data_IF_088666823084
#
_entry.id   IF_088666823084
#
_cell.length_a   1.000
_cell.length_b   1.000
_cell.length_c   1.000
_cell.angle_alpha   90.00
_cell.angle_beta   90.00
_cell.angle_gamma   90.00
#
_symmetry.space_group_name_H-M   'P 1'
#
loop_
_entity.id
_entity.type
_entity.pdbx_description
1 polymer ?
#
# COMPACT_ATOMS: atom_id res chain seq x y z
N UNK A 1 3.48 -35.93 -19.15
CA UNK A 1 2.58 -34.30 -19.75
C UNK A 1 2.14 -34.21 -18.35
N UNK A 2 2.40 -33.65 -17.16
CA UNK A 2 2.35 -32.96 -15.43
C UNK A 2 1.55 -31.48 -16.11
N UNK A 3 0.31 -31.16 -16.05
CA UNK A 3 -0.52 -30.13 -15.65
C UNK A 3 0.13 -29.42 -14.69
N UNK A 4 0.44 -28.45 -15.03
CA UNK A 4 1.39 -27.40 -14.72
C UNK A 4 -0.10 -25.86 -14.16
N UNK A 5 -1.49 -26.21 -14.26
CA UNK A 5 -2.13 -25.47 -13.97
C UNK A 5 -2.38 -25.24 -12.34
N UNK A 6 -2.34 -26.26 -11.32
CA UNK A 6 -2.46 -26.52 -9.87
C UNK A 6 -1.33 -25.87 -8.93
N UNK A 7 -0.25 -25.13 -9.39
CA UNK A 7 0.43 -24.50 -8.66
C UNK A 7 0.87 -23.12 -8.45
N UNK A 8 -0.55 -22.56 -8.48
CA UNK A 8 -0.72 -20.98 -8.53
C UNK A 8 -0.22 -20.62 -7.18
N UNK A 9 0.98 -20.47 -6.48
CA UNK A 9 1.29 -19.66 -5.34
C UNK A 9 0.99 -18.11 -6.19
N UNK A 10 0.24 -17.72 -5.59
CA UNK A 10 -0.23 -16.20 -5.39
C UNK A 10 0.76 -15.60 -5.38
N UNK A 11 1.58 -15.26 -5.66
CA UNK A 11 2.95 -13.82 -5.77
C UNK A 11 1.98 -12.96 -6.53
N UNK A 12 1.16 -11.91 -5.40
CA UNK A 12 1.29 -10.52 -6.14
C UNK A 12 2.17 -10.20 -6.41
N UNK A 13 2.76 -10.05 -7.68
CA UNK A 13 3.68 -9.31 -8.67
C UNK A 13 3.71 -8.09 -7.85
N UNK A 14 4.22 -7.11 -6.96
CA UNK A 14 3.80 -5.84 -6.68
C UNK A 14 5.24 -5.37 -7.14
N UNK A 15 5.29 -3.88 -7.02
CA UNK A 15 6.07 -2.94 -7.80
C UNK A 15 7.50 -2.71 -7.38
N UNK A 16 8.42 -3.00 -7.75
CA UNK A 16 9.80 -2.77 -7.14
C UNK A 16 9.71 -1.41 -7.10
N UNK A 17 9.81 -0.83 -6.06
CA UNK A 17 10.12 0.28 -5.50
C UNK A 17 11.58 0.79 -5.17
N UNK A 18 12.87 -0.32 -5.57
CA UNK A 18 14.32 0.39 -5.52
C UNK A 18 14.72 1.76 -6.04
N UNK A 19 14.27 1.58 -7.48
CA UNK A 19 14.87 2.78 -8.34
C UNK A 19 14.02 4.33 -7.90
N UNK A 20 13.32 4.36 -6.83
CA UNK A 20 12.14 5.20 -6.50
C UNK A 20 13.09 5.76 -4.65
N UNK A 21 14.58 5.70 -4.64
CA UNK A 21 15.03 5.93 -3.44
C UNK A 21 16.61 6.71 -3.36
N UNK A 22 16.83 6.95 -2.15
CA UNK A 22 18.63 7.00 -2.37
C UNK A 22 18.97 5.99 -1.32
N UNK A 23 20.34 5.29 -1.14
CA UNK A 23 21.05 4.84 -0.17
C UNK A 23 22.41 5.41 0.41
N UNK A 24 22.30 4.61 1.61
CA UNK A 24 23.57 5.75 2.41
C UNK A 24 24.15 4.35 3.70
N UNK A 25 25.46 4.41 3.84
CA UNK A 25 25.99 4.11 4.91
C UNK A 25 27.12 3.89 5.64
N UNK A 26 27.51 3.27 6.82
CA UNK A 26 28.02 3.79 8.08
C UNK A 26 29.06 3.99 7.33
N UNK A 27 30.04 3.07 6.49
CA UNK A 27 31.30 3.66 5.67
C UNK A 27 31.79 3.27 4.02
N UNK A 28 32.50 3.67 3.81
CA UNK A 28 32.89 3.01 2.23
C UNK A 28 34.05 2.44 1.91
N UNK A 29 34.30 1.38 1.86
CA UNK A 29 35.95 1.12 1.08
C UNK A 29 35.75 1.40 -0.56
N UNK A 30 36.86 2.41 -0.67
CA UNK A 30 37.19 2.52 -1.97
C UNK A 30 36.17 3.08 -3.21
N UNK A 31 36.00 2.67 -4.12
CA UNK A 31 33.88 2.76 -5.20
C UNK A 31 33.62 1.84 -4.64
N UNK A 32 33.20 0.75 -3.27
CA UNK A 32 31.88 0.45 -3.04
C UNK A 32 30.93 1.02 -2.59
N UNK A 33 30.14 2.36 -3.32
CA UNK A 33 29.05 3.44 -2.87
C UNK A 33 28.03 2.03 -2.18
N UNK A 34 27.07 2.90 -1.30
CA UNK A 34 25.95 2.03 -0.93
C UNK A 34 24.66 2.57 -2.12
N UNK A 35 25.03 3.03 -2.99
CA UNK A 35 23.83 3.05 -4.46
C UNK A 35 24.45 1.73 -5.36
N UNK A 36 25.63 1.02 -5.14
CA UNK A 36 25.72 -0.16 -6.12
C UNK A 36 24.84 -0.94 -5.46
N UNK A 37 23.79 -1.24 -3.95
CA UNK A 37 22.22 -2.17 -3.75
C UNK A 37 21.45 -1.70 -4.34
N UNK A 38 21.22 -0.42 -5.53
CA UNK A 38 19.91 -0.07 -5.96
C UNK A 38 19.88 -0.12 -7.48
N UNK A 39 20.92 0.35 -7.55
CA UNK A 39 21.44 0.18 -9.30
C UNK A 39 20.83 -1.26 -9.91
N UNK A 40 19.99 -0.99 -11.25
CA UNK A 40 19.87 -2.32 -11.83
C UNK A 40 21.04 -3.50 -12.23
N UNK A 41 21.09 -4.60 -11.61
CA UNK A 41 22.14 -5.65 -12.02
C UNK A 41 21.81 -5.30 -13.07
N UNK A 42 23.43 -5.09 -14.04
CA UNK A 42 23.71 -5.53 -15.41
C UNK A 42 23.59 -6.82 -15.81
N UNK A 43 24.03 -7.99 -14.86
CA UNK A 43 24.17 -9.26 -14.47
C UNK A 43 24.38 -9.90 -13.30
N UNK A 44 23.85 -11.31 -12.79
CA UNK A 44 23.77 -11.80 -11.34
C UNK A 44 25.23 -12.23 -11.35
N UNK A 45 26.45 -11.69 -12.01
CA UNK A 45 27.77 -11.43 -11.89
C UNK A 45 28.40 -10.75 -10.61
N UNK A 46 27.93 -10.74 -9.26
CA UNK A 46 28.33 -9.58 -8.48
C UNK A 46 30.00 -9.44 -8.07
N UNK A 47 30.55 -8.79 -8.89
CA UNK A 47 31.96 -8.97 -8.07
C UNK A 47 32.21 -7.17 -7.18
N UNK A 48 32.99 -7.10 -6.80
CA UNK A 48 33.42 -6.06 -5.47
C UNK A 48 32.69 -4.87 -6.12
N UNK A 49 33.33 -4.11 -7.42
CA UNK A 49 33.02 -3.35 -7.79
C UNK A 49 31.35 -2.96 -8.20
N UNK A 50 30.36 -3.81 -8.25
CA UNK A 50 29.36 -3.93 -7.99
C UNK A 50 28.24 -3.97 -6.84
N UNK A 51 28.84 -4.14 -5.62
CA UNK A 51 28.26 -4.30 -4.28
C UNK A 51 29.06 -2.78 -3.55
N UNK A 52 28.01 -2.85 -2.70
CA UNK A 52 28.34 -2.14 -1.42
C UNK A 52 29.55 -2.61 -0.93
N UNK A 53 30.33 -1.75 0.03
CA UNK A 53 31.41 -2.54 1.32
C UNK A 53 31.58 -1.43 2.09
N UNK A 54 31.22 -1.61 3.46
CA UNK A 54 31.46 -0.88 5.06
C UNK A 54 32.97 -1.68 4.86
N UNK A 55 33.47 -0.51 5.84
CA UNK A 55 34.91 -1.29 6.93
C UNK A 55 34.56 -2.05 7.60
N UNK A 56 35.81 -3.77 7.64
CA UNK A 56 35.91 -4.23 8.66
C UNK A 56 35.48 -4.02 10.31
N UNK A 57 36.14 -2.99 10.09
CA UNK A 57 36.90 -2.52 12.05
C UNK A 57 35.92 -1.14 12.33
N UNK A 58 34.26 -0.64 11.31
CA UNK A 58 33.92 -0.17 12.15
C UNK A 58 32.57 -0.74 12.25
N UNK A 59 32.32 -0.61 13.52
CA UNK A 59 31.34 -1.39 14.37
C UNK A 59 29.93 -0.26 14.73
N UNK A 60 28.68 -0.24 14.85
CA UNK A 60 28.00 -1.34 14.08
C UNK A 60 28.16 -0.83 12.26
N UNK A 61 28.00 -1.76 11.53
CA UNK A 61 27.94 -1.85 10.14
C UNK A 61 26.40 -1.64 9.86
N UNK A 62 26.00 -0.77 9.01
CA UNK A 62 24.70 -0.54 8.20
C UNK A 62 24.45 0.19 6.97
N UNK A 63 23.81 -0.23 6.17
CA UNK A 63 23.43 0.15 4.82
C UNK A 63 21.59 0.71 5.49
N UNK A 64 21.64 2.02 4.52
CA UNK A 64 20.29 2.61 4.76
C UNK A 64 19.44 3.27 3.53
N UNK A 65 18.31 2.68 2.88
CA UNK A 65 17.59 2.91 2.08
C UNK A 65 16.66 4.08 2.63
N UNK A 66 16.36 5.15 1.80
CA UNK A 66 15.35 6.35 2.17
C UNK A 66 14.11 6.59 0.86
N UNK A 67 13.32 6.42 0.58
CA UNK A 67 12.47 6.75 -0.35
C UNK A 67 12.50 7.81 -0.48
N UNK A 68 12.27 8.21 -2.17
CA UNK A 68 11.86 9.64 -2.28
C UNK A 68 10.70 10.05 -2.15
N UNK A 69 9.89 9.52 -1.76
CA UNK A 69 8.30 9.59 -1.46
C UNK A 69 8.06 9.58 0.27
N UNK A 70 7.11 10.08 0.93
CA UNK A 70 6.85 10.36 1.86
C UNK A 70 6.73 8.77 2.68
N UNK A 71 6.11 7.90 2.51
CA UNK A 71 6.05 6.19 3.18
C UNK A 71 5.66 4.67 2.04
N UNK A 72 6.28 4.20 1.89
CA UNK A 72 5.60 3.54 1.40
C UNK A 72 5.19 1.68 2.03
N UNK A 73 4.47 1.15 1.43
CA UNK A 73 4.07 -0.39 2.34
C UNK A 73 4.96 -1.41 1.26
N UNK A 74 5.66 -1.80 2.12
CA UNK A 74 6.29 -2.88 1.94
C UNK A 74 5.90 -4.66 1.95
N UNK A 75 5.62 -5.43 0.98
CA UNK A 75 5.50 -6.66 1.22
C UNK A 75 6.59 -7.39 1.20
N UNK A 76 7.85 -7.72 0.58
CA UNK A 76 9.04 -8.18 0.89
C UNK A 76 10.20 -7.61 0.13
N UNK A 77 11.81 -7.99 0.79
CA UNK A 77 12.76 -7.53 0.54
C UNK A 77 13.86 -8.35 -0.18
N UNK A 78 13.80 -8.55 -1.25
CA UNK A 78 15.06 -9.44 -1.67
C UNK A 78 16.58 -9.05 -1.95
N UNK A 79 17.18 -9.59 -1.34
CA UNK A 79 18.66 -9.47 -0.69
C UNK A 79 19.48 -10.04 -2.22
N UNK A 80 20.23 -9.56 -2.59
CA UNK A 80 21.49 -10.13 -3.56
C UNK A 80 22.73 -9.86 -2.87
N UNK A 81 23.40 -10.77 -2.86
CA UNK A 81 25.17 -10.76 -2.29
C UNK A 81 25.58 -11.33 -2.57
N UNK A 82 26.93 -10.60 -2.05
CA UNK A 82 28.49 -11.23 -2.64
C UNK A 82 29.25 -12.49 -2.72
N UNK A 83 29.27 -13.28 -4.18
CA UNK A 83 29.13 -14.34 -3.94
C UNK A 83 30.73 -15.14 -3.82
N UNK A 84 30.80 -16.27 -2.65
CA UNK A 84 31.71 -16.40 -2.12
C UNK A 84 32.08 -16.04 -0.57
N UNK A 85 31.31 -14.82 -0.65
CA UNK A 85 31.42 -14.02 1.09
C UNK A 85 30.41 -14.12 1.81
N UNK A 86 29.61 -15.24 1.52
CA UNK A 86 27.97 -15.20 2.16
C UNK A 86 27.86 -15.31 3.69
N UNK A 87 29.07 -16.20 4.08
CA UNK A 87 29.11 -15.88 5.56
C UNK A 87 28.91 -14.82 6.37
N UNK A 88 29.45 -13.14 5.81
CA UNK A 88 29.46 -12.05 6.05
C UNK A 88 28.12 -11.42 6.39
N UNK A 89 26.90 -12.16 6.26
CA UNK A 89 25.62 -12.12 6.25
C UNK A 89 25.21 -12.77 7.06
N UNK A 90 25.75 -12.82 8.12
CA UNK A 90 25.14 -13.75 9.52
C UNK A 90 24.53 -12.71 10.21
N UNK A 91 23.34 -13.12 11.12
CA UNK A 91 23.11 -11.99 12.55
C UNK A 91 22.54 -11.00 12.56
N UNK A 92 22.62 -10.07 10.82
CA UNK A 92 21.62 -9.34 10.30
C UNK A 92 20.74 -9.18 11.19
N UNK A 93 19.67 -8.14 11.27
CA UNK A 93 18.34 -7.40 11.01
C UNK A 93 18.27 -6.55 10.21
N UNK A 94 16.59 -6.92 9.97
CA UNK A 94 15.80 -5.88 8.71
C UNK A 94 14.71 -4.88 8.98
N UNK A 95 15.06 -3.65 9.37
CA UNK A 95 13.94 -2.73 9.44
C UNK A 95 13.13 -2.29 8.68
N UNK A 96 12.23 -2.07 9.00
CA UNK A 96 11.31 -0.62 7.88
C UNK A 96 10.53 0.16 8.82
N UNK A 97 11.30 1.73 8.52
CA UNK A 97 10.89 2.95 9.45
C UNK A 97 10.33 3.75 9.24
N UNK A 98 10.04 4.52 10.19
CA UNK A 98 9.57 6.07 9.38
C UNK A 98 10.93 6.86 9.78
N UNK A 99 11.92 6.64 10.35
CA UNK A 99 12.82 7.17 11.47
C UNK A 99 14.11 6.82 10.82
N UNK A 100 15.62 7.64 10.77
CA UNK A 100 16.70 7.17 9.89
C UNK A 100 17.81 7.02 11.63
N UNK A 101 17.41 6.72 12.96
CA UNK A 101 17.88 6.32 13.88
C UNK A 101 18.59 5.26 13.68
N UNK A 102 19.60 5.31 14.15
CA UNK A 102 20.84 3.98 14.04
C UNK A 102 21.51 4.05 15.74
N UNK A 103 21.17 2.79 16.55
CA UNK A 103 20.50 1.47 15.95
C UNK A 103 19.00 1.69 15.89
N UNK A 104 17.95 1.20 15.22
CA UNK A 104 16.25 1.53 14.86
C UNK A 104 16.21 0.55 16.03
N UNK A 105 14.72 1.58 16.46
CA UNK A 105 14.25 1.39 18.07
C UNK A 105 13.28 0.09 17.51
N UNK A 106 12.88 0.42 16.90
CA UNK A 106 11.30 -0.25 16.51
C UNK A 106 11.07 -0.85 15.22
N UNK A 107 9.94 -1.25 14.53
CA UNK A 107 9.28 -2.01 12.96
C UNK A 107 10.77 -2.78 12.93
N UNK A 108 11.18 -3.78 13.28
CA UNK A 108 12.25 -5.30 12.95
C UNK A 108 11.05 -6.16 12.37
N UNK A 109 11.68 -6.44 10.62
CA UNK A 109 10.76 -6.83 10.48
C UNK A 109 11.41 -8.51 9.88
N UNK A 110 13.02 -8.62 10.12
CA UNK A 110 13.85 -10.01 10.32
C UNK A 110 14.67 -9.70 11.09
N UNK A 111 14.83 -10.96 11.81
CA UNK A 111 16.14 -11.06 12.62
C UNK A 111 16.91 -12.66 11.74
N UNK A 112 17.82 -12.40 11.44
CA UNK A 112 19.06 -13.81 10.60
C UNK A 112 19.01 -14.60 11.63
N UNK A 113 18.77 -15.95 11.76
CA UNK A 113 18.46 -16.75 12.74
C UNK A 113 20.24 -17.24 13.65
N UNK A 114 21.21 -17.37 12.66
CA UNK A 114 22.70 -17.80 13.03
C UNK A 114 22.60 -19.10 13.60
N UNK A 115 23.39 -19.95 13.23
CA UNK A 115 24.68 -20.19 12.38
C UNK A 115 24.58 -21.00 11.22
N UNK A 116 23.82 -20.41 10.10
CA UNK A 116 23.49 -20.66 8.57
C UNK A 116 24.17 -20.04 7.68
N UNK A 117 25.08 -20.42 6.71
CA UNK A 117 25.27 -19.47 5.68
C UNK A 117 23.55 -19.20 4.85
N UNK A 118 23.70 -18.01 5.14
CA UNK A 118 22.13 -17.58 4.04
C UNK A 118 22.85 -17.61 2.75
N UNK A 119 21.38 -17.89 2.01
CA UNK A 119 21.54 -17.89 0.15
C UNK A 119 21.77 -16.56 -0.54
N UNK A 120 22.90 -16.28 -1.21
CA UNK A 120 23.46 -15.37 -1.63
C UNK A 120 22.08 -14.60 -2.32
N UNK A 121 20.61 -15.31 -2.79
CA UNK A 121 19.90 -14.56 -2.71
C UNK A 121 18.88 -14.95 -1.86
N UNK A 122 18.25 -14.01 -1.17
CA UNK A 122 17.22 -13.92 0.33
C UNK A 122 15.94 -13.36 -0.34
N UNK A 123 14.47 -13.68 0.08
CA UNK A 123 13.76 -13.05 -0.43
C UNK A 123 12.81 -13.23 1.32
N UNK A 124 13.12 -12.20 2.11
CA UNK A 124 12.05 -12.05 3.51
C UNK A 124 10.92 -11.13 2.93
N UNK A 125 10.16 -11.95 3.08
CA UNK A 125 8.64 -11.16 3.94
C UNK A 125 8.25 -9.93 4.93
N UNK A 126 8.19 -8.61 4.45
CA UNK A 126 7.74 -7.50 5.42
C UNK A 126 6.58 -6.87 4.87
N UNK A 127 5.65 -6.72 6.39
CA UNK A 127 4.35 -6.07 5.83
C UNK A 127 4.33 -4.96 6.72
N UNK A 128 5.11 -4.23 6.54
CA UNK A 128 5.20 -2.83 6.95
C UNK A 128 5.37 -1.62 6.43
N UNK A 129 4.95 -0.39 6.81
CA UNK A 129 4.58 0.86 6.83
C UNK A 129 5.57 1.62 6.74
N UNK A 130 6.59 2.03 6.05
CA UNK A 130 7.84 2.55 6.36
C UNK A 130 8.46 3.89 5.20
N UNK A 131 9.49 4.58 5.92
CA UNK A 131 10.40 5.57 4.94
C UNK A 131 11.53 5.27 4.89
N UNK A 132 11.80 4.22 5.69
CA UNK A 132 13.44 3.96 5.61
C UNK A 132 13.17 2.31 5.61
N UNK A 133 14.65 1.68 4.67
CA UNK A 133 15.18 0.62 5.13
C UNK A 133 16.28 0.33 5.61
N UNK A 134 16.46 -0.39 6.79
CA UNK A 134 18.11 0.02 7.15
C UNK A 134 18.28 -2.03 7.79
N UNK A 135 19.03 -2.48 7.30
CA UNK A 135 20.02 -3.69 7.26
C UNK A 135 20.86 -3.41 8.65
N UNK A 136 21.07 -3.50 9.06
CA UNK A 136 21.66 -3.37 10.70
C UNK A 136 22.16 -4.60 10.62
N UNK A 137 23.78 -4.58 11.37
CA UNK A 137 24.83 -5.87 11.95
C UNK A 137 25.77 -5.11 13.02
N UNK A 138 25.16 -5.74 14.13
CA UNK A 138 26.06 -5.39 15.40
C UNK A 138 27.02 -6.38 15.83
N UNK A 139 26.98 -7.58 15.18
CA UNK A 139 27.41 -9.10 15.28
C UNK A 139 28.84 -9.31 14.67
N UNK A 140 28.46 -9.48 13.42
CA UNK A 140 29.38 -10.09 12.53
C UNK A 140 29.07 -11.51 12.12
N UNK A 141 30.01 -12.29 11.20
CA UNK A 141 30.03 -13.48 11.23
C UNK A 141 30.65 -14.36 12.70
N UNK A 142 30.14 -15.13 12.84
CA UNK A 142 30.24 -15.71 14.37
C UNK A 142 30.84 -17.34 13.78
N UNK A 143 30.72 -17.96 12.66
CA UNK A 143 31.30 -19.13 11.96
C UNK A 143 32.63 -19.45 12.17
N UNK A 144 33.38 -18.70 12.32
CA UNK A 144 35.11 -18.92 12.44
C UNK A 144 35.65 -18.22 14.28
N UNK A 145 36.04 -19.09 14.80
CA UNK A 145 36.44 -18.35 15.95
C UNK A 145 38.20 -18.08 16.21
N UNK A 146 38.82 -18.08 14.77
CA UNK A 146 40.03 -17.95 14.72
C UNK A 146 40.19 -16.86 13.82
N UNK A 147 38.65 -16.62 13.04
CA UNK A 147 38.82 -15.52 11.58
C UNK A 147 37.42 -14.75 11.77
N UNK A 148 37.60 -13.62 12.80
CA UNK A 148 36.46 -13.06 12.87
C UNK A 148 35.85 -11.52 12.12
N UNK A 149 35.53 -11.99 11.25
CA UNK A 149 35.21 -11.01 10.03
C UNK A 149 33.74 -10.19 11.09
N UNK A 150 34.37 -9.15 11.18
CA UNK A 150 32.98 -8.01 11.95
C UNK A 150 32.09 -7.57 11.03
N UNK A 151 31.15 -7.04 11.79
CA UNK A 151 29.90 -6.86 10.51
C UNK A 151 30.15 -6.02 9.76
N UNK A 152 30.15 -6.43 9.10
CA UNK A 152 30.27 -6.05 7.26
C UNK A 152 29.47 -5.68 6.63
N UNK A 153 28.85 -4.86 5.72
CA UNK A 153 27.98 -4.81 5.11
C UNK A 153 28.44 -4.73 3.26
N UNK A 154 28.09 -6.12 2.76
CA UNK A 154 28.38 -6.34 1.71
C UNK A 154 27.10 -6.80 0.50
N UNK A 155 26.13 -5.67 -0.19
CA UNK A 155 24.89 -6.09 -0.34
C UNK A 155 25.11 -5.15 -2.05
N UNK A 156 24.80 -6.59 -3.52
CA UNK A 156 24.76 -6.44 -4.72
C UNK A 156 24.07 -5.48 -5.22
N UNK A 157 22.53 -6.18 -4.87
CA UNK A 157 21.46 -5.62 -5.36
C UNK A 157 20.24 -6.05 -3.85
N UNK A 158 19.25 -4.81 -3.97
CA UNK A 158 17.90 -4.91 -2.69
C UNK A 158 17.10 -4.65 -3.89
N UNK A 159 15.74 -5.09 -4.14
CA UNK A 159 14.57 -5.31 -4.56
C UNK A 159 13.62 -5.30 -3.16
N UNK A 160 13.14 -4.12 -3.47
CA UNK A 160 12.07 -3.45 -2.43
C UNK A 160 11.08 -3.36 -3.04
N UNK A 161 10.01 -4.36 -2.38
CA UNK A 161 8.19 -4.85 -3.35
C UNK A 161 7.69 -4.21 -2.64
N UNK A 162 6.58 -3.16 -3.26
CA UNK A 162 5.47 -3.22 -2.17
C UNK A 162 4.67 -1.89 -3.40
N UNK A 163 3.86 -1.23 -2.53
CA UNK A 163 3.82 0.43 -3.18
C UNK A 163 3.83 1.87 -1.92
N UNK A 164 3.79 2.80 -3.08
CA UNK A 164 3.76 3.58 -2.24
C UNK A 164 2.18 3.84 -1.28
N UNK A 165 2.81 4.68 0.04
CA UNK A 165 1.61 4.73 0.28
C UNK A 165 0.20 5.29 -0.20
N UNK A 166 -1.19 4.78 0.15
CA UNK A 166 -2.63 5.11 -0.52
C UNK A 166 -2.44 4.28 -1.83
N UNK A 167 -1.74 3.63 -1.95
CA UNK A 167 -1.51 3.10 -3.56
C UNK A 167 -1.64 1.30 -3.33
N UNK A 168 -2.56 0.66 -4.15
CA UNK A 168 -1.94 -0.90 -4.70
C UNK A 168 -2.63 -1.27 -5.98
N UNK A 169 -2.49 -2.45 -6.28
CA UNK A 169 -1.98 -3.31 -7.19
C UNK A 169 -0.32 -3.72 -7.88
N UNK A 170 -0.89 -4.49 -8.59
CA UNK A 170 0.96 -5.00 -9.33
C UNK A 170 1.48 -3.92 -9.52
N UNK A 171 0.80 -2.57 -10.28
CA UNK A 171 1.84 -1.67 -10.75
C UNK A 171 1.51 -0.39 -10.09
N UNK A 172 0.74 -0.48 -8.92
CA UNK A 172 0.48 0.27 -7.50
C UNK A 172 -0.02 1.80 -8.37
N UNK A 173 -0.99 1.86 -9.48
CA UNK A 173 -2.24 2.87 -10.14
C UNK A 173 -3.53 2.93 -9.25
N UNK A 174 -3.95 1.95 -8.41
CA UNK A 174 -4.62 1.78 -7.79
C UNK A 174 -4.69 2.80 -6.16
N UNK A 175 -5.41 3.86 -6.09
CA UNK A 175 -6.02 4.13 -4.43
C UNK A 175 -6.84 3.36 -3.74
N UNK A 176 -5.83 3.32 -2.88
CA UNK A 176 -6.78 2.69 -1.28
C UNK A 176 -8.37 3.47 -1.49
N UNK A 177 -8.81 2.31 -0.97
CA UNK A 177 -10.71 2.96 -0.67
C UNK A 177 -10.10 4.05 0.39
N UNK A 178 -11.29 5.27 0.01
CA UNK A 178 -11.21 6.33 1.31
C UNK A 178 -11.54 6.49 2.66
N UNK A 179 -11.95 5.19 2.65
CA UNK A 179 -12.43 4.89 4.33
C UNK A 179 -11.44 4.19 4.92
N UNK A 180 -10.01 3.53 4.52
CA UNK A 180 -9.45 2.63 4.79
C UNK A 180 -9.09 4.00 5.68
N UNK A 181 -8.66 3.35 7.20
CA UNK A 181 -8.07 4.64 8.26
C UNK A 181 -6.42 5.09 7.48
N UNK A 182 -6.16 6.12 7.25
CA UNK A 182 -5.13 6.97 6.67
C UNK A 182 -5.33 6.70 5.36
N UNK A 183 -6.21 6.14 5.09
CA UNK A 183 -5.82 5.53 3.01
C UNK A 183 -5.16 4.18 3.17
N UNK A 184 -4.95 3.44 3.93
CA UNK A 184 -3.48 2.64 4.36
C UNK A 184 -4.34 1.36 3.73
N UNK A 185 -3.62 0.70 2.79
CA UNK A 185 -4.50 -0.66 2.13
C UNK A 185 -3.22 -1.45 1.74
N UNK A 186 -3.43 -2.91 2.18
CA UNK A 186 -2.09 -3.78 1.32
C UNK A 186 -1.84 -3.51 -0.19
N UNK A 187 -1.13 -4.01 -0.40
CA UNK A 187 -0.30 -3.55 -1.98
C UNK A 187 -1.31 -4.69 -3.04
N UNK A 188 -1.15 -5.99 -2.84
CA UNK A 188 -1.60 -6.71 -3.00
C UNK A 188 -2.69 -7.64 -3.05
N UNK A 189 -3.95 -6.33 -2.80
CA UNK A 189 -5.08 -6.66 -2.63
C UNK A 189 -6.25 -5.65 -2.41
N UNK A 190 -5.28 -4.25 -1.90
CA UNK A 190 -6.10 -3.25 -1.25
C UNK A 190 -7.02 -3.33 -0.68
N UNK A 191 -7.37 -4.51 0.30
CA UNK A 191 -7.69 -4.48 1.69
C UNK A 191 -7.04 -3.52 2.53
N UNK A 192 -7.80 -2.81 3.28
CA UNK A 192 -7.35 -1.98 4.91
C UNK A 192 -6.73 -2.85 5.88
N UNK A 193 -5.72 -2.13 6.00
CA UNK A 193 -4.61 -2.67 6.72
C UNK A 193 -4.88 -2.31 8.33
N UNK A 194 -5.85 -1.00 8.75
CA UNK A 194 -5.88 -0.96 9.88
C UNK A 194 -7.59 -1.16 10.13
N UNK A 195 -8.05 -1.31 9.32
CA UNK A 195 -9.78 -1.66 9.09
C UNK A 195 -10.60 0.16 8.38
N UNK A 196 -11.83 0.36 8.83
CA UNK A 196 -12.21 1.73 8.28
C UNK A 196 -12.62 2.66 9.25
N UNK A 197 -12.43 3.49 8.70
CA UNK A 197 -13.27 4.90 9.53
C UNK A 197 -14.62 5.02 8.96
N UNK A 198 -15.37 4.67 9.49
CA UNK A 198 -16.98 4.21 9.68
C UNK A 198 -17.87 5.82 10.14
N UNK A 199 -17.26 6.87 10.25
CA UNK A 199 -18.18 7.88 10.92
C UNK A 199 -19.20 8.51 9.99
N UNK A 200 -19.08 8.53 8.35
CA UNK A 200 -20.39 8.56 7.35
C UNK A 200 -20.85 7.40 7.06
N UNK A 201 -20.85 6.25 7.71
CA UNK A 201 -21.36 5.57 7.71
C UNK A 201 -22.55 5.41 8.52
N UNK A 202 -23.91 4.85 8.15
CA UNK A 202 -24.57 4.28 8.83
C UNK A 202 -24.35 3.58 10.01
N UNK A 203 -24.88 4.09 11.54
CA UNK A 203 -24.46 3.11 12.89
C UNK A 203 -22.98 2.74 12.91
N UNK A 204 -22.70 3.52 12.26
CA UNK A 204 -20.61 3.47 12.27
C UNK A 204 -20.30 2.01 11.76
N UNK A 205 -21.47 1.35 11.14
CA UNK A 205 -20.97 0.02 10.24
C UNK A 205 -20.21 0.02 8.76
N UNK A 206 -18.40 -0.40 8.43
CA UNK A 206 -17.93 -0.47 7.59
C UNK A 206 -17.60 -1.44 7.49
N UNK A 207 -17.57 -2.47 6.17
CA UNK A 207 -16.43 -3.33 5.90
C UNK A 207 -15.08 -3.13 6.13
N UNK A 208 -14.30 -3.81 7.13
CA UNK A 208 -13.15 -3.34 7.30
C UNK A 208 -12.12 -3.70 6.20
N UNK A 209 -12.29 -4.63 5.06
CA UNK A 209 -11.52 -4.32 4.63
C UNK A 209 -11.78 -3.76 3.33
N UNK A 210 -12.60 -3.59 2.60
CA UNK A 210 -13.07 -2.71 1.47
C UNK A 210 -13.75 -1.55 2.10
N UNK A 211 -13.56 -1.18 2.89
CA UNK A 211 -13.89 0.41 3.70
C UNK A 211 -15.59 0.77 3.76
N UNK A 212 -16.00 0.08 2.80
CA UNK A 212 -17.90 0.03 2.29
C UNK A 212 -18.15 0.02 3.62
N UNK A 213 -19.39 1.18 3.17
CA UNK A 213 -20.85 1.74 4.21
C UNK A 213 -21.53 0.17 3.68
N UNK A 214 -21.65 -0.81 4.30
CA UNK A 214 -22.71 -2.17 4.26
C UNK A 214 -23.94 -1.42 4.49
N UNK A 215 -24.43 -0.98 5.66
CA UNK A 215 -25.80 -0.52 6.13
C UNK A 215 -26.56 0.64 4.97
N UNK A 216 -25.57 1.74 4.95
CA UNK A 216 -25.92 2.76 4.34
C UNK A 216 -25.01 4.04 4.94
N UNK A 217 -25.57 5.18 3.64
CA UNK A 217 -24.93 6.83 4.60
C UNK A 217 -25.82 7.06 5.59
N UNK A 218 -25.16 7.91 6.39
CA UNK A 218 -25.86 9.03 7.39
C UNK A 218 -26.72 9.89 6.36
N UNK A 219 -27.42 10.73 7.18
CA UNK A 219 -28.12 11.81 6.36
C UNK A 219 -26.98 12.74 5.43
N UNK A 220 -27.74 13.08 4.60
CA UNK A 220 -26.80 14.00 3.32
C UNK A 220 -25.59 13.33 2.90
N UNK A 221 -25.49 12.37 3.63
CA UNK A 221 -24.06 11.74 2.68
C UNK A 221 -24.43 10.34 1.54
N UNK A 222 -23.95 10.28 0.22
CA UNK A 222 -23.90 9.71 -0.55
C UNK A 222 -23.11 8.89 -1.27
N UNK A 223 -22.90 7.59 -2.16
CA UNK A 223 -22.06 7.01 -2.47
C UNK A 223 -21.32 5.84 -1.52
N UNK A 224 -20.73 4.95 -2.24
CA UNK A 224 -20.13 3.45 -1.57
C UNK A 224 -19.31 4.22 -0.47
N UNK A 225 -18.89 4.84 0.14
CA UNK A 225 -18.16 5.14 1.32
C UNK A 225 -19.10 5.93 2.19
N UNK A 226 -20.19 6.91 1.31
CA UNK A 226 -20.56 7.86 2.32
C UNK A 226 -19.76 9.15 2.27
N UNK A 227 -18.52 9.70 1.70
CA UNK A 227 -17.75 10.74 1.19
C UNK A 227 -18.39 11.97 0.72
N UNK A 228 -19.36 11.70 -0.30
CA UNK A 228 -19.83 12.48 -1.09
C UNK A 228 -21.29 13.63 -0.32
N UNK A 229 -21.15 14.72 -0.24
CA UNK A 229 -22.39 15.89 0.37
C UNK A 229 -23.40 15.40 -1.28
N UNK A 230 -24.68 15.13 -0.87
CA UNK A 230 -25.54 14.86 -1.57
C UNK A 230 -26.39 16.27 -1.10
N UNK A 231 -25.86 17.51 -1.69
CA UNK A 231 -26.22 18.90 -1.88
C UNK A 231 -28.01 19.22 -2.48
N UNK A 232 -28.24 17.70 -3.57
CA UNK A 232 -29.96 17.99 -3.65
C UNK A 232 -31.00 17.70 -2.22
N UNK A 233 -30.37 17.02 -0.97
CA UNK A 233 -30.59 16.82 0.39
C UNK A 233 -31.72 18.13 0.23
N UNK A 234 -30.82 19.28 0.61
CA UNK A 234 -31.15 20.57 0.95
C UNK A 234 -32.29 21.00 -0.11
N UNK A 235 -32.62 20.77 -1.18
CA UNK A 235 -33.00 21.03 -2.11
C UNK A 235 -34.42 20.87 -2.01
N UNK A 236 -35.01 21.36 -3.21
CA UNK A 236 -36.53 21.50 -3.47
C UNK A 236 -37.04 20.79 -4.81
N UNK A 237 -37.62 19.33 -3.93
CA UNK A 237 -37.98 18.88 -5.76
C UNK A 237 -39.42 19.15 -6.68
N UNK A 238 -39.42 19.16 -7.63
CA UNK A 238 -40.77 19.42 -8.21
C UNK A 238 -40.86 17.76 -9.01
N UNK A 239 -41.71 17.71 -9.34
CA UNK A 239 -42.66 16.08 -9.89
C UNK A 239 -43.79 17.12 -11.15
N UNK A 240 -43.54 16.65 -11.85
CA UNK A 240 -44.89 17.26 -12.98
C UNK A 240 -45.11 16.01 -13.86
N UNK A 241 -46.34 15.39 -14.12
CA UNK A 241 -47.73 15.64 -13.26
C UNK A 241 -47.25 14.54 -11.63
N UNK A 242 -47.64 15.44 -10.76
CA UNK A 242 -47.13 14.80 -9.65
C UNK A 242 -48.22 14.10 -9.15
N UNK A 243 -47.15 12.87 -8.50
CA UNK A 243 -47.27 11.56 -8.45
C UNK A 243 -48.09 11.16 -6.65
N UNK A 244 -48.56 10.08 -6.61
CA UNK A 244 -48.80 9.52 -5.68
C UNK A 244 -47.81 9.12 -4.33
N UNK A 245 -46.33 9.43 -4.88
CA UNK A 245 -45.33 9.81 -3.34
C UNK A 245 -44.85 10.68 -3.55
N UNK A 246 -44.60 11.49 -2.41
CA UNK A 246 -43.68 13.51 -2.20
C UNK A 246 -42.31 12.79 -3.32
N UNK A 247 -42.10 14.09 -3.95
CA UNK A 247 -41.17 14.34 -4.75
C UNK A 247 -39.93 14.71 -3.84
N UNK A 248 -39.79 15.11 -2.58
CA UNK A 248 -38.91 15.14 -1.57
C UNK A 248 -38.23 13.78 -1.69
N UNK A 249 -38.77 12.50 -1.47
CA UNK A 249 -38.23 11.24 -0.98
C UNK A 249 -37.65 11.50 -2.12
N UNK A 250 -37.07 11.89 -3.25
CA UNK A 250 -36.30 11.65 -4.18
C UNK A 250 -34.36 12.17 -3.94
N UNK A 251 -34.41 13.04 -3.05
CA UNK A 251 -33.17 13.49 -2.30
C UNK A 251 -32.56 13.36 -1.06
N UNK A 252 -33.81 12.57 0.01
CA UNK A 252 -33.11 12.03 1.28
C UNK A 252 -31.79 11.01 0.69
N UNK A 253 -31.71 9.89 -0.16
CA UNK A 253 -30.47 9.99 -0.56
C UNK A 253 -30.85 8.02 -0.16
N UNK A 254 -31.88 7.68 0.28
CA UNK A 254 -32.55 6.43 0.25
C UNK A 254 -33.13 5.51 -0.21
N UNK A 255 -32.41 4.38 -0.92
CA UNK A 255 -32.60 3.99 -1.83
C UNK A 255 -33.93 2.79 -1.54
N UNK A 256 -34.63 2.73 -0.33
CA UNK A 256 -36.11 2.55 -0.46
C UNK A 256 -37.05 3.66 -0.32
N UNK A 257 -36.96 4.83 -0.22
CA UNK A 257 -37.49 6.04 -0.50
C UNK A 257 -37.53 6.61 -1.91
N UNK A 258 -38.84 6.13 -2.92
CA UNK A 258 -38.59 6.76 -4.23
C UNK A 258 -39.73 7.53 -4.27
N UNK A 259 -40.10 8.47 -5.26
CA UNK A 259 -40.76 9.06 -5.44
C UNK A 259 -41.33 8.41 -6.98
N UNK A 260 -43.08 8.72 -6.66
CA UNK A 260 -43.41 7.26 -8.10
C UNK A 260 -44.75 8.59 -8.70
N UNK A 261 -44.89 8.83 -9.97
CA UNK A 261 -46.29 9.33 -10.89
C UNK A 261 -46.88 8.37 -11.73
N UNK A 262 -47.49 8.79 -12.29
CA UNK A 262 -48.40 8.08 -13.41
C UNK A 262 -48.60 9.12 -14.25
N UNK A 263 -47.86 9.23 -15.35
CA UNK A 263 -47.75 9.54 -16.62
C UNK A 263 -47.09 9.42 -17.79
N UNK A 264 -47.51 9.66 -18.90
CA UNK A 264 -46.41 8.98 -20.07
C UNK A 264 -45.17 9.81 -20.42
N UNK A 265 -45.47 11.24 -19.85
CA UNK A 265 -44.63 12.69 -19.90
C UNK A 265 -44.17 12.91 -17.91
N UNK A 266 -43.20 12.74 -17.78
CA UNK A 266 -42.54 12.99 -16.35
C UNK A 266 -41.51 14.41 -16.16
N UNK A 267 -41.78 15.21 -15.44
CA UNK A 267 -40.82 16.14 -15.22
C UNK A 267 -39.97 15.88 -14.34
N UNK A 268 -38.93 16.10 -13.71
CA UNK A 268 -37.89 15.99 -12.38
C UNK A 268 -37.47 17.29 -12.71
N UNK A 269 -37.49 18.16 -11.67
CA UNK A 269 -36.94 19.74 -11.55
C UNK A 269 -35.98 19.56 -10.01
N UNK A 270 -35.01 19.85 -9.61
CA UNK A 270 -34.02 20.02 -8.46
C UNK A 270 -33.76 21.09 -8.50
N UNK A 271 -34.30 22.06 -7.76
CA UNK A 271 -34.12 23.70 -7.16
C UNK A 271 -32.49 23.52 -6.10
N UNK A 272 -31.36 24.26 -6.10
CA UNK A 272 -30.49 23.62 -4.76
C UNK A 272 -30.93 25.13 -4.38
N UNK A 273 -31.17 25.10 -2.89
CA UNK A 273 -30.80 26.40 -2.04
C UNK A 273 -29.88 26.84 -2.38
N UNK A 274 -28.38 26.33 -2.07
CA UNK A 274 -27.47 27.90 -2.79
C UNK A 274 -26.37 27.02 -3.37
N UNK A 275 -25.95 28.81 -4.31
CA UNK A 275 -25.06 28.47 -5.93
C UNK A 275 -24.30 26.99 -5.49
N UNK A 276 -24.20 25.86 -6.24
CA UNK A 276 -23.25 24.98 -6.38
C UNK A 276 -22.58 24.31 -6.86
N UNK A 277 -21.18 23.96 -6.62
CA UNK A 277 -20.74 23.09 -7.73
C UNK A 277 -20.90 21.47 -8.00
N UNK A 278 -21.78 21.57 -9.20
CA UNK A 278 -22.11 20.17 -9.15
C UNK A 278 -21.09 19.29 -10.05
N UNK A 279 -20.84 18.32 -8.78
CA UNK A 279 -19.54 17.51 -9.31
C UNK A 279 -19.79 15.99 -10.24
N UNK A 280 -21.17 15.99 -10.44
CA UNK A 280 -21.84 14.48 -10.33
C UNK A 280 -23.63 14.73 -10.43
N UNK A 281 -23.99 13.59 -11.21
CA UNK A 281 -25.99 13.34 -11.24
C UNK A 281 -25.73 12.25 -11.87
N UNK A 282 -26.28 11.14 -10.14
CA UNK A 282 -26.75 10.10 -10.65
C UNK A 282 -28.53 9.83 -10.35
N UNK A 283 -29.26 9.07 -11.37
CA UNK A 283 -30.41 9.06 -11.12
C UNK A 283 -30.83 7.46 -10.98
N UNK A 284 -31.66 7.31 -10.12
CA UNK A 284 -31.70 5.70 -9.85
C UNK A 284 -33.42 5.65 -10.16
N UNK A 285 -33.54 4.82 -11.04
CA UNK A 285 -34.84 4.70 -11.65
C UNK A 285 -35.21 3.00 -11.25
N UNK A 286 -35.97 2.76 -10.19
CA UNK A 286 -36.60 1.77 -9.72
C UNK A 286 -38.01 1.36 -10.28
N UNK A 287 -38.24 0.23 -11.38
CA UNK A 287 -39.35 -0.44 -12.01
C UNK A 287 -39.96 0.39 -13.05
N UNK A 288 -39.64 0.86 -14.41
CA UNK A 288 -40.51 1.29 -15.14
C UNK A 288 -40.52 0.31 -15.99
N UNK A 289 -42.09 0.09 -15.85
CA UNK A 289 -43.00 -1.04 -16.37
C UNK A 289 -43.61 -0.32 -17.89
N UNK A 290 -42.89 0.03 -18.67
CA UNK A 290 -43.02 0.62 -20.04
C UNK A 290 -44.34 -0.24 -20.86
N UNK A 291 -45.75 -0.04 -19.84
CA UNK A 291 -47.01 -0.82 -20.62
C UNK A 291 -46.64 0.14 -22.32
N UNK A 292 -46.13 -0.86 -23.36
CA UNK A 292 -46.59 -0.64 -24.44
C UNK A 292 -48.49 -0.74 -24.70
N UNK A 293 -48.85 0.60 -24.50
CA UNK A 293 -50.09 0.58 -25.51
C UNK A 293 -49.75 1.21 -26.79
#
# INVERSE_FOLDING_TARGET
MYDLSKFVLRFFLTENLTPSGKASQSSQIDIARPQNAIDPPESNDFDFNKCTHTYIDNKPAWWMFEFSFEFAFITDITIYYREGFSRRMDGFKLYVTNTSTIPPVDHLCYTDPDPGLPNITQTIPCYELGKYIIYYDDKGSRENPTRYDGPVVELCYVAINGCQKSLWGSTCEKFCAENCIERNCYPGNGSCVWGCNAENCLNDICNTDTAVCTVGCKERRTGTYCNKYNIAYDGFVTQVPSGSKDAGLVNDGIETTCSKTTGHNVTFQVELKEKSIVTGMYIILAGMLLKNT
#
